data_IF_202875437252
#
_entry.id   IF_202875437252
#
_cell.length_a   1.000
_cell.length_b   1.000
_cell.length_c   1.000
_cell.angle_alpha   90.00
_cell.angle_beta   90.00
_cell.angle_gamma   90.00
#
_symmetry.space_group_name_H-M   'P 1'
#
loop_
_entity.id
_entity.type
_entity.pdbx_description
1 polymer ?
#
# COMPACT_ATOMS: atom_id res chain seq x y z
N UNK A 1 -19.27 64.68 -47.43
CA UNK A 1 -18.36 64.47 -46.68
C UNK A 1 -18.37 62.85 -46.26
N UNK A 2 -17.51 61.96 -47.14
CA UNK A 2 -17.25 60.75 -46.82
C UNK A 2 -16.44 60.65 -45.26
N UNK A 3 -16.73 59.28 -44.82
CA UNK A 3 -15.66 58.55 -43.63
C UNK A 3 -16.13 57.59 -42.50
N UNK A 4 -16.50 56.37 -42.94
CA UNK A 4 -15.30 55.18 -43.36
C UNK A 4 -15.48 54.97 -41.94
N UNK A 5 -16.31 53.72 -41.18
CA UNK A 5 -15.51 52.75 -40.00
C UNK A 5 -15.94 51.49 -40.20
N UNK A 6 -15.05 50.70 -40.59
CA UNK A 6 -15.43 49.10 -40.91
C UNK A 6 -14.96 48.55 -40.08
N UNK A 7 -15.93 47.74 -39.82
CA UNK A 7 -15.62 46.34 -38.05
C UNK A 7 -15.83 45.05 -39.18
N UNK A 8 -14.24 44.61 -38.75
CA UNK A 8 -14.53 43.16 -39.41
C UNK A 8 -14.91 42.53 -38.00
N UNK A 9 -15.92 41.43 -37.96
CA UNK A 9 -16.05 40.56 -37.28
C UNK A 9 -15.80 39.30 -37.63
N UNK A 10 -14.93 38.57 -37.22
CA UNK A 10 -14.87 36.91 -38.00
C UNK A 10 -14.83 35.93 -36.92
N UNK A 11 -15.68 34.87 -37.40
CA UNK A 11 -15.43 33.36 -37.27
C UNK A 11 -16.94 33.11 -36.52
N UNK A 12 -17.26 32.34 -36.86
CA UNK A 12 -18.58 31.06 -36.04
C UNK A 12 -17.91 29.86 -36.04
N UNK A 13 -18.18 29.98 -34.47
CA UNK A 13 -17.94 28.72 -34.06
C UNK A 13 -18.50 27.30 -34.79
N UNK A 14 -17.77 26.14 -34.48
CA UNK A 14 -17.96 24.72 -34.74
C UNK A 14 -18.39 23.93 -33.68
N UNK A 15 -20.08 23.49 -33.89
CA UNK A 15 -20.65 22.85 -33.24
C UNK A 15 -20.07 21.27 -34.28
N UNK A 16 -19.83 20.35 -32.92
CA UNK A 16 -20.24 18.44 -32.94
C UNK A 16 -19.50 17.62 -32.30
N UNK A 17 -20.20 17.23 -31.23
CA UNK A 17 -19.60 15.66 -31.14
C UNK A 17 -19.61 14.71 -31.91
N UNK A 18 -18.89 13.38 -32.01
CA UNK A 18 -19.55 12.01 -32.21
C UNK A 18 -19.75 11.10 -31.40
N UNK A 19 -21.22 11.05 -30.88
CA UNK A 19 -21.61 9.67 -29.94
C UNK A 19 -22.35 8.83 -31.16
N UNK A 20 -22.39 7.30 -30.74
CA UNK A 20 -23.05 6.22 -31.48
C UNK A 20 -22.11 5.81 -32.77
N UNK A 21 -21.58 4.89 -32.75
CA UNK A 21 -22.28 3.15 -32.66
C UNK A 21 -22.96 2.52 -34.02
N UNK A 22 -22.02 1.35 -34.50
CA UNK A 22 -22.55 0.50 -35.19
C UNK A 22 -23.34 0.85 -36.84
N UNK A 23 -22.87 0.41 -37.98
CA UNK A 23 -24.19 -0.51 -38.55
C UNK A 23 -23.26 -1.82 -39.42
N UNK A 24 -23.68 -3.06 -38.97
CA UNK A 24 -23.76 -4.28 -39.93
C UNK A 24 -23.98 -3.98 -41.05
N UNK A 25 -23.60 -5.07 -42.24
CA UNK A 25 -24.69 -5.37 -43.14
C UNK A 25 -24.01 -5.33 -44.86
N UNK A 26 -23.54 -6.74 -45.30
CA UNK A 26 -23.61 -6.92 -46.65
C UNK A 26 -22.90 -6.26 -47.68
N UNK A 27 -22.31 -6.54 -49.07
CA UNK A 27 -21.95 -7.65 -49.74
C UNK A 27 -20.74 -7.70 -50.55
N UNK A 28 -20.68 -9.15 -50.61
CA UNK A 28 -20.32 -9.47 -52.40
C UNK A 28 -18.55 -9.74 -52.14
N UNK A 29 -18.94 -11.02 -52.65
CA UNK A 29 -18.31 -12.21 -53.60
C UNK A 29 -17.43 -11.94 -54.30
N UNK A 30 -16.25 -12.51 -54.07
CA UNK A 30 -15.58 -13.46 -54.70
C UNK A 30 -15.23 -14.70 -54.90
N UNK A 31 -15.67 -15.71 -55.93
CA UNK A 31 -15.69 -17.10 -56.15
C UNK A 31 -14.04 -17.60 -56.12
N UNK A 32 -13.63 -18.81 -55.43
CA UNK A 32 -12.79 -19.73 -55.38
C UNK A 32 -12.42 -20.64 -56.96
N UNK A 33 -11.15 -21.45 -57.44
CA UNK A 33 -10.86 -22.53 -56.31
C UNK A 33 -9.25 -22.90 -56.42
N UNK A 34 -9.19 -24.32 -55.69
CA UNK A 34 -8.35 -24.89 -55.85
C UNK A 34 -6.81 -24.61 -55.76
N UNK A 35 -5.45 -25.27 -54.99
CA UNK A 35 -5.71 -26.47 -53.99
C UNK A 35 -4.44 -26.70 -53.98
N UNK A 36 -3.74 -27.49 -52.70
CA UNK A 36 -2.85 -27.87 -52.26
C UNK A 36 -1.33 -27.32 -51.91
N UNK A 37 -1.02 -27.29 -50.33
CA UNK A 37 -0.09 -28.68 -50.05
C UNK A 37 -0.49 -28.36 -48.23
N UNK A 38 -0.99 -29.92 -48.32
CA UNK A 38 -0.53 -30.72 -46.73
C UNK A 38 0.97 -30.70 -46.22
N UNK A 39 1.11 -29.97 -45.58
CA UNK A 39 2.34 -30.39 -44.37
C UNK A 39 2.07 -30.43 -43.32
N UNK A 40 1.30 -31.31 -42.50
CA UNK A 40 1.48 -31.15 -41.12
C UNK A 40 2.69 -31.17 -40.42
N UNK A 41 3.46 -31.06 -39.51
CA UNK A 41 4.37 -30.71 -38.79
C UNK A 41 3.79 -30.73 -37.24
N UNK A 42 3.63 -32.46 -37.18
CA UNK A 42 3.46 -32.34 -35.27
C UNK A 42 5.18 -32.85 -35.23
N UNK A 43 5.23 -31.84 -34.13
CA UNK A 43 6.78 -32.37 -33.49
C UNK A 43 6.34 -31.92 -31.96
N UNK A 44 6.00 -32.79 -31.70
CA UNK A 44 5.92 -32.62 -30.10
C UNK A 44 7.13 -33.00 -29.07
N UNK A 45 7.65 -31.94 -28.88
CA UNK A 45 8.96 -31.96 -28.18
C UNK A 45 8.55 -31.11 -26.78
N UNK A 46 8.36 -32.00 -25.71
CA UNK A 46 8.56 -31.26 -23.97
C UNK A 46 9.63 -30.83 -23.80
N UNK A 47 10.22 -29.49 -23.48
CA UNK A 47 10.77 -28.97 -22.84
C UNK A 47 10.73 -28.59 -21.31
N UNK A 48 11.05 -29.48 -20.80
CA UNK A 48 10.97 -29.52 -19.03
C UNK A 48 11.52 -28.59 -18.19
N UNK A 49 10.44 -28.15 -17.80
CA UNK A 49 11.42 -27.03 -16.55
C UNK A 49 11.97 -26.97 -15.78
N UNK A 50 13.44 -25.78 -15.96
CA UNK A 50 14.66 -25.67 -15.71
C UNK A 50 14.64 -24.70 -15.23
N UNK A 51 14.49 -24.24 -13.67
CA UNK A 51 14.92 -22.97 -12.70
C UNK A 51 16.18 -22.39 -13.36
N UNK A 52 16.69 -21.38 -13.41
CA UNK A 52 17.91 -20.73 -13.10
C UNK A 52 18.40 -21.03 -11.98
N UNK A 53 19.27 -21.21 -11.45
CA UNK A 53 20.43 -21.82 -9.80
C UNK A 53 20.52 -20.79 -9.51
N UNK A 54 20.46 -19.94 -8.20
CA UNK A 54 20.96 -18.96 -7.49
C UNK A 54 22.82 -19.73 -7.61
N UNK A 55 23.41 -18.89 -7.83
CA UNK A 55 24.77 -18.75 -7.33
C UNK A 55 24.86 -18.27 -6.21
N UNK A 56 25.05 -18.97 -5.51
CA UNK A 56 25.74 -18.38 -4.25
C UNK A 56 27.03 -18.14 -4.40
N UNK A 57 27.43 -16.77 -4.00
CA UNK A 57 29.26 -16.38 -3.21
C UNK A 57 28.68 -15.97 -2.08
N UNK A 58 29.41 -16.93 -0.76
CA UNK A 58 29.46 -16.05 0.13
C UNK A 58 29.95 -15.02 0.64
N UNK A 59 29.16 -13.96 1.64
CA UNK A 59 29.69 -13.05 2.19
C UNK A 59 29.74 -13.20 4.02
N UNK A 60 30.31 -12.62 4.14
CA UNK A 60 31.13 -13.21 5.61
C UNK A 60 30.25 -12.30 6.47
N UNK A 61 30.21 -12.76 7.70
CA UNK A 61 29.05 -12.30 9.19
C UNK A 61 29.88 -10.97 9.72
N UNK A 62 29.12 -9.95 9.68
CA UNK A 62 29.47 -8.69 10.26
C UNK A 62 28.21 -7.84 10.70
N UNK A 63 27.47 -7.42 11.32
CA UNK A 63 28.12 -7.09 13.09
C UNK A 63 26.82 -7.96 13.87
N UNK A 64 27.63 -8.75 14.61
CA UNK A 64 26.61 -9.20 16.30
C UNK A 64 26.30 -7.38 16.47
N UNK A 65 24.69 -7.52 16.81
CA UNK A 65 24.67 -6.25 17.69
C UNK A 65 24.15 -6.59 18.90
N UNK A 66 25.38 -6.28 19.67
CA UNK A 66 25.34 -6.50 21.09
C UNK A 66 24.22 -5.81 21.57
N UNK A 67 23.27 -6.84 22.42
CA UNK A 67 22.31 -6.65 23.04
C UNK A 67 22.80 -6.06 24.87
N UNK A 68 22.51 -4.79 25.07
CA UNK A 68 23.18 -4.55 26.53
C UNK A 68 22.19 -4.94 26.68
N UNK A 69 22.66 -5.65 27.59
CA UNK A 69 22.13 -6.40 29.21
C UNK A 69 20.78 -5.29 30.16
N UNK A 70 19.97 -5.06 30.12
CA UNK A 70 18.92 -4.81 30.86
C UNK A 70 18.07 -6.60 30.76
N UNK A 71 18.35 -6.61 32.29
CA UNK A 71 17.87 -7.79 32.30
C UNK A 71 16.54 -7.49 32.50
N UNK A 72 15.27 -8.47 31.91
CA UNK A 72 14.10 -8.80 31.60
C UNK A 72 13.47 -9.78 30.22
N UNK A 73 14.17 -10.66 30.01
CA UNK A 73 13.98 -11.73 29.19
C UNK A 73 12.73 -12.24 28.98
N UNK A 74 12.10 -11.88 27.78
CA UNK A 74 10.63 -12.89 27.49
C UNK A 74 10.82 -13.08 26.41
N UNK A 75 11.26 -14.20 25.22
CA UNK A 75 11.70 -14.39 24.02
C UNK A 75 9.71 -14.56 23.34
N UNK A 76 9.58 -13.51 23.05
CA UNK A 76 8.16 -13.76 22.43
C UNK A 76 7.91 -15.17 21.20
N UNK A 77 7.49 -15.97 21.57
CA UNK A 77 7.30 -17.26 21.03
C UNK A 77 5.82 -16.36 19.66
N UNK A 78 6.48 -16.52 18.50
CA UNK A 78 5.70 -16.39 17.25
C UNK A 78 4.60 -17.19 17.42
N UNK A 79 3.23 -16.82 17.29
CA UNK A 79 2.22 -17.52 17.49
C UNK A 79 1.10 -16.18 17.57
N UNK A 80 0.07 -15.69 16.39
CA UNK A 80 -0.75 -14.98 16.52
C UNK A 80 -1.57 -14.95 18.10
N UNK A 81 -1.62 -14.13 18.91
CA UNK A 81 -1.98 -13.72 19.83
C UNK A 81 -2.36 -12.52 20.16
N UNK A 82 -3.54 -12.39 20.97
CA UNK A 82 -4.14 -10.66 21.42
C UNK A 82 -3.22 -10.62 22.31
N UNK A 83 -2.26 -10.24 22.70
CA UNK A 83 -1.15 -10.10 23.90
C UNK A 83 -2.15 -8.85 24.39
N UNK A 84 -1.86 -8.48 25.37
CA UNK A 84 -3.00 -7.84 26.34
C UNK A 84 -1.73 -6.58 26.33
N UNK A 85 -1.61 -5.64 25.46
CA UNK A 85 -0.64 -4.27 25.66
C UNK A 85 -1.05 -3.68 26.98
N UNK A 86 -0.06 -3.07 27.74
CA UNK A 86 -0.88 -1.98 28.47
C UNK A 86 -1.98 -0.65 28.25
N UNK A 87 -2.27 0.01 29.14
CA UNK A 87 -3.12 1.04 28.58
C UNK A 87 -2.01 1.89 27.93
N UNK A 88 -3.21 2.52 27.08
CA UNK A 88 -2.79 3.81 26.46
C UNK A 88 -1.42 4.07 25.07
N UNK A 89 -0.76 5.06 25.14
CA UNK A 89 0.18 5.15 24.08
C UNK A 89 1.21 3.87 23.99
N UNK A 90 1.23 3.36 25.51
CA UNK A 90 2.89 2.28 25.53
C UNK A 90 2.20 1.53 25.58
N UNK A 91 1.17 0.82 25.88
CA UNK A 91 0.78 -0.23 25.17
C UNK A 91 0.60 -0.58 23.44
N UNK A 92 -0.17 0.63 23.20
CA UNK A 92 -0.04 0.72 21.58
C UNK A 92 0.89 0.31 21.24
N UNK A 93 2.36 0.79 21.35
CA UNK A 93 3.74 0.59 20.82
C UNK A 93 4.17 -0.64 20.83
N UNK A 94 3.32 -1.27 22.20
CA UNK A 94 4.04 -3.14 23.08
C UNK A 94 3.02 -3.68 22.53
N UNK A 95 1.90 -3.46 21.89
CA UNK A 95 0.99 -4.03 20.83
C UNK A 95 1.23 -4.58 19.22
N UNK A 96 1.87 -3.20 18.93
CA UNK A 96 2.33 -3.07 17.81
C UNK A 96 3.99 -4.02 17.32
N UNK A 97 4.71 -3.95 18.05
CA UNK A 97 5.83 -4.95 18.08
C UNK A 97 5.41 -6.08 18.48
N UNK A 98 4.23 -6.38 18.85
CA UNK A 98 4.36 -7.55 19.52
C UNK A 98 3.86 -8.57 18.15
N UNK A 99 3.27 -7.50 17.09
CA UNK A 99 3.21 -7.85 15.68
C UNK A 99 3.97 -8.25 14.65
N UNK A 100 5.40 -7.67 14.86
CA UNK A 100 6.58 -8.07 14.35
C UNK A 100 6.91 -9.33 13.23
N UNK A 101 6.84 -9.55 11.45
CA UNK A 101 7.07 -10.75 11.04
C UNK A 101 5.95 -11.40 10.64
N UNK A 102 4.28 -10.75 10.90
CA UNK A 102 2.90 -10.79 10.61
C UNK A 102 2.71 -11.00 8.83
N UNK A 103 2.17 -11.58 8.93
CA UNK A 103 1.49 -11.29 7.82
C UNK A 103 0.00 -10.24 7.25
N UNK A 104 0.49 -8.96 7.27
CA UNK A 104 -1.35 -8.86 7.61
C UNK A 104 -0.68 -7.26 7.02
N UNK A 105 -2.38 -6.46 6.60
CA UNK A 105 -2.23 -5.30 5.84
C UNK A 105 -1.82 -4.07 7.05
N UNK A 106 -1.68 -3.04 6.91
CA UNK A 106 -0.92 -1.85 7.27
C UNK A 106 -2.36 -1.14 8.73
N UNK A 107 -3.67 -1.52 8.32
CA UNK A 107 -5.30 -1.16 8.98
C UNK A 107 -5.23 -2.45 10.35
N UNK A 108 -5.36 -3.61 9.78
CA UNK A 108 -4.85 -4.72 10.90
C UNK A 108 -4.21 -4.53 11.85
N UNK A 109 -2.76 -3.84 11.75
CA UNK A 109 -2.23 -3.65 12.82
C UNK A 109 -2.56 -2.75 13.43
N UNK A 110 -3.06 -1.93 12.89
CA UNK A 110 -3.41 -0.63 14.15
C UNK A 110 -4.49 -1.38 14.90
N UNK A 111 -5.24 -1.78 14.26
CA UNK A 111 -6.71 -2.26 14.62
C UNK A 111 -6.43 -3.41 15.66
N UNK A 112 -5.32 -4.12 15.59
CA UNK A 112 -5.24 -5.25 16.63
C UNK A 112 -4.68 -4.70 17.87
N UNK A 113 -3.68 -3.84 17.46
CA UNK A 113 -3.02 -2.32 18.30
C UNK A 113 -3.76 -2.20 19.51
N UNK A 114 -4.93 -1.47 19.00
CA UNK A 114 -6.35 -0.45 19.32
C UNK A 114 -7.02 -2.01 20.24
N UNK A 115 -7.55 -2.76 19.78
CA UNK A 115 -7.98 -3.86 19.89
C UNK A 115 -7.00 -4.45 21.60
N UNK A 116 -5.71 -4.47 21.58
CA UNK A 116 -5.00 -4.97 22.56
C UNK A 116 -5.30 -4.64 23.87
N UNK A 117 -5.34 -2.52 23.59
CA UNK A 117 -5.10 -1.81 24.62
C UNK A 117 -6.56 -1.52 24.77
N UNK A 118 -7.98 -2.07 24.74
CA UNK A 118 -9.45 -2.51 25.09
C UNK A 118 -10.10 -1.70 24.09
N UNK A 119 -9.82 -0.99 23.04
CA UNK A 119 -10.75 -0.13 22.15
C UNK A 119 -11.46 -1.58 21.25
N UNK A 120 -13.03 -0.91 21.26
CA UNK A 120 -13.85 -1.94 20.61
C UNK A 120 -13.81 -1.50 18.70
N UNK A 121 -12.77 -1.55 18.07
CA UNK A 121 -12.53 -1.21 16.93
C UNK A 121 -12.82 -2.30 15.95
N UNK A 122 -13.94 -1.94 14.39
CA UNK A 122 -13.71 -2.97 13.64
C UNK A 122 -12.94 -2.70 12.71
N UNK A 123 -13.37 -2.90 11.05
CA UNK A 123 -12.52 -2.47 10.12
C UNK A 123 -11.96 -1.47 9.91
N UNK A 124 -11.25 -1.05 9.92
CA UNK A 124 -10.97 0.35 9.66
C UNK A 124 -9.44 0.77 8.59
N UNK A 125 -10.73 1.74 7.88
CA UNK A 125 -9.67 2.38 6.59
C UNK A 125 -8.64 2.84 6.79
N UNK A 126 -7.67 3.47 5.83
CA UNK A 126 -6.60 4.37 6.32
C UNK A 126 -6.81 6.04 6.14
N UNK A 127 -8.43 6.64 6.55
CA UNK A 127 -8.73 8.11 6.92
C UNK A 127 -9.06 8.24 8.01
N UNK A 128 -8.75 9.09 8.41
CA UNK A 128 -7.88 10.19 9.40
C UNK A 128 -9.27 10.06 10.35
N UNK A 129 -10.25 10.27 10.04
CA UNK A 129 -11.53 10.49 11.07
C UNK A 129 -11.92 8.90 11.75
N UNK A 130 -11.64 8.10 11.06
CA UNK A 130 -11.67 6.71 11.51
C UNK A 130 -10.57 6.47 13.01
N UNK A 131 -9.58 6.90 12.89
CA UNK A 131 -8.88 7.24 14.20
C UNK A 131 -9.05 8.26 15.17
N UNK A 132 -9.97 8.86 14.54
CA UNK A 132 -10.40 10.53 15.80
C UNK A 132 -11.01 10.12 17.06
N UNK A 133 -12.03 8.46 16.67
CA UNK A 133 -12.91 8.19 17.91
C UNK A 133 -11.76 7.77 19.45
N UNK A 134 -10.67 6.87 18.94
CA UNK A 134 -9.78 6.93 19.39
C UNK A 134 -8.82 7.27 20.19
N UNK A 135 -8.49 8.47 19.83
CA UNK A 135 -7.43 9.46 20.34
C UNK A 135 -7.74 11.00 19.86
N UNK A 136 -6.95 11.69 19.99
CA UNK A 136 -6.70 12.95 19.66
C UNK A 136 -5.78 13.19 18.07
N UNK A 137 -6.44 14.22 17.50
CA UNK A 137 -5.92 14.90 16.50
C UNK A 137 -5.08 15.53 16.79
N UNK A 138 -3.27 15.42 16.48
CA UNK A 138 -2.29 15.83 16.70
C UNK A 138 -2.29 17.45 15.99
N UNK A 139 -2.27 18.66 15.77
CA UNK A 139 -2.26 19.82 15.09
C UNK A 139 -0.69 20.40 15.22
N UNK A 140 -0.17 20.54 16.40
CA UNK A 140 1.34 21.03 16.24
C UNK A 140 2.21 20.38 17.83
N UNK A 141 3.51 20.27 17.37
CA UNK A 141 4.16 19.24 18.03
C UNK A 141 5.03 18.42 17.35
N UNK A 142 6.06 17.57 18.24
CA UNK A 142 6.70 16.34 17.37
C UNK A 142 5.79 15.00 17.83
N UNK A 143 6.17 14.13 16.60
CA UNK A 143 5.56 12.76 16.79
C UNK A 143 5.63 12.19 18.45
N UNK A 144 4.99 11.38 19.20
CA UNK A 144 5.50 10.82 20.59
C UNK A 144 5.55 9.41 20.16
N UNK A 145 5.94 8.31 20.85
CA UNK A 145 5.77 6.88 20.72
C UNK A 145 4.03 6.24 21.00
N UNK A 146 3.45 5.81 20.28
CA UNK A 146 2.10 5.67 20.32
C UNK A 146 1.26 6.36 19.55
N UNK A 147 1.35 7.44 18.55
CA UNK A 147 1.01 8.49 17.60
C UNK A 147 0.31 7.39 16.53
N UNK A 148 -0.58 7.18 16.07
CA UNK A 148 -1.13 6.98 14.86
C UNK A 148 -0.58 7.69 13.79
N UNK A 149 0.67 7.16 12.94
CA UNK A 149 0.56 8.10 11.45
C UNK A 149 0.01 7.64 10.32
N UNK A 150 -0.58 8.60 9.35
CA UNK A 150 -1.38 8.43 8.60
C UNK A 150 -1.58 8.86 7.40
N UNK A 151 -1.38 8.06 6.67
CA UNK A 151 -1.49 8.90 4.67
C UNK A 151 -2.73 8.42 4.34
N UNK A 152 -3.63 9.92 4.64
CA UNK A 152 -5.07 9.40 4.03
C UNK A 152 -5.26 8.56 2.94
N UNK A 153 -6.22 7.55 2.95
CA UNK A 153 -6.50 6.89 1.27
C UNK A 153 -5.47 6.06 0.80
N UNK A 154 -4.13 5.75 1.72
CA UNK A 154 -2.98 5.21 1.42
C UNK A 154 -2.10 4.52 3.01
N UNK A 155 -2.23 4.91 3.43
CA UNK A 155 -1.21 3.66 4.81
C UNK A 155 -1.27 4.25 5.86
N UNK A 156 -1.34 3.42 7.26
CA UNK A 156 -1.33 3.97 8.47
C UNK A 156 -0.22 2.84 8.88
N UNK A 157 0.39 3.39 10.03
CA UNK A 157 1.52 3.33 11.13
C UNK A 157 1.68 3.51 12.35
N UNK A 158 1.86 2.55 13.28
CA UNK A 158 2.19 3.30 14.47
C UNK A 158 3.68 3.53 14.94
N UNK A 159 3.98 4.76 15.26
CA UNK A 159 4.98 5.62 15.70
C UNK A 159 5.77 4.73 16.99
N UNK A 160 7.01 4.33 17.13
CA UNK A 160 7.24 4.00 17.93
C UNK A 160 8.71 4.76 18.66
N UNK A 161 8.81 6.03 18.15
CA UNK A 161 9.89 6.93 18.58
C UNK A 161 11.06 6.82 17.79
N UNK A 162 11.95 7.66 17.86
CA UNK A 162 12.75 7.77 16.57
C UNK A 162 12.88 7.83 15.85
N UNK A 163 11.93 8.15 15.07
CA UNK A 163 11.72 8.99 13.46
C UNK A 163 11.47 7.28 12.77
N UNK A 164 10.97 6.36 14.17
CA UNK A 164 10.55 4.94 13.35
C UNK A 164 9.02 4.48 13.52
N UNK A 165 8.42 3.59 12.83
CA UNK A 165 7.14 3.39 12.97
C UNK A 165 7.09 1.56 12.52
N UNK A 166 6.06 0.87 13.48
CA UNK A 166 5.44 -0.08 13.12
C UNK A 166 4.68 -0.62 11.62
N UNK A 167 5.14 -0.99 10.67
CA UNK A 167 4.39 -0.63 9.42
C UNK A 167 3.94 -2.47 9.31
N UNK A 168 2.34 -2.56 8.75
CA UNK A 168 1.76 -3.66 8.11
C UNK A 168 1.91 -3.80 6.45
N UNK A 169 1.87 -4.74 6.04
CA UNK A 169 2.12 -4.93 4.58
C UNK A 169 3.13 -4.13 3.69
N UNK A 170 4.31 -4.14 4.42
CA UNK A 170 5.29 -3.57 3.63
C UNK A 170 6.60 -4.27 3.74
N UNK A 171 6.53 -4.73 2.08
CA UNK A 171 7.24 -6.15 1.23
C UNK A 171 6.54 -7.40 1.79
N UNK A 172 5.15 -7.22 1.97
CA UNK A 172 4.05 -8.36 2.49
C UNK A 172 4.16 -8.47 4.03
N UNK A 173 4.76 -7.69 4.97
CA UNK A 173 4.98 -8.33 6.44
C UNK A 173 5.47 -7.26 7.21
N UNK A 174 4.80 -7.45 8.44
CA UNK A 174 4.82 -6.26 9.50
C UNK A 174 6.77 -6.03 9.84
N UNK A 175 6.91 -4.72 9.71
CA UNK A 175 8.11 -4.36 9.77
C UNK A 175 8.11 -3.08 10.82
N UNK A 176 9.84 -2.88 11.25
CA UNK A 176 10.01 -2.10 11.65
C UNK A 176 10.85 -0.64 10.54
N UNK A 177 10.28 0.76 10.37
CA UNK A 177 10.97 0.79 8.84
C UNK A 177 10.55 2.99 9.46
N UNK A 178 11.25 3.62 8.54
CA UNK A 178 11.20 5.00 8.74
C UNK A 178 9.96 5.69 8.33
N UNK A 179 9.79 6.83 8.69
CA UNK A 179 8.56 7.47 8.57
C UNK A 179 8.55 7.84 6.76
N UNK A 180 9.31 8.22 5.89
CA UNK A 180 9.16 8.08 4.96
C UNK A 180 8.89 7.33 3.62
N UNK A 181 7.49 7.12 2.99
CA UNK A 181 6.92 6.09 2.52
C UNK A 181 7.16 6.36 1.14
N UNK A 182 6.87 5.19 0.34
CA UNK A 182 6.36 5.64 -1.16
C UNK A 182 5.23 6.86 -1.38
N UNK A 183 4.38 6.82 -0.29
CA UNK A 183 3.39 7.90 -0.79
C UNK A 183 4.06 9.49 0.46
N UNK A 184 5.15 9.37 0.51
CA UNK A 184 5.50 10.42 1.81
C UNK A 184 5.80 10.63 2.90
N UNK A 185 5.68 11.67 3.51
CA UNK A 185 5.59 11.27 4.86
C UNK A 185 4.13 11.77 5.74
N UNK A 186 3.44 11.38 6.45
CA UNK A 186 2.14 11.14 7.01
C UNK A 186 2.05 12.86 7.30
N UNK A 187 0.09 12.89 6.63
CA UNK A 187 -0.26 14.05 6.76
C UNK A 187 -0.97 14.89 8.23
N UNK A 188 -2.01 13.54 8.43
CA UNK A 188 -2.25 13.73 9.77
C UNK A 188 -1.62 12.39 10.48
N UNK A 189 -1.69 12.87 11.94
CA UNK A 189 -1.60 11.93 13.06
C UNK A 189 -2.29 11.99 14.22
N UNK A 190 -2.61 11.11 15.15
CA UNK A 190 -3.83 10.80 16.28
C UNK A 190 -2.73 10.05 17.47
N UNK A 191 -2.76 10.74 18.30
CA UNK A 191 -2.35 10.11 19.50
C UNK A 191 -3.64 9.83 20.44
N UNK A 192 -3.32 8.29 20.82
CA UNK A 192 -3.73 7.60 21.68
C UNK A 192 -3.48 8.01 23.31
N UNK A 193 -4.98 8.20 23.80
CA UNK A 193 -4.79 8.75 25.45
C UNK A 193 -3.99 7.64 26.31
#
# INVERSE_FOLDING_TARGET
MMGAGVISAGLVGVFAFPAYATPETEELVFSTPVQQELTAVEAEASVELQAPQAKKKPVAPAAAIVLATGEGGQTATVGGHDVPAGKGASGLVGAALAQLGDYQDCTAVVERALRAIGYPVGDLGTLTGQYTPYGKLVTSGGYAAGDILIWPGNHVAIYIGNGQAVHGGWNGTTVIAGLSTIHGYPSAVVRVG
#
